data_IF_152733942334
#
_entry.id   IF_152733942334
#
_cell.length_a   1.000
_cell.length_b   1.000
_cell.length_c   1.000
_cell.angle_alpha   90.00
_cell.angle_beta   90.00
_cell.angle_gamma   90.00
#
_symmetry.space_group_name_H-M   'P 1'
#
loop_
_entity.id
_entity.type
_entity.pdbx_description
1 polymer ?
#
# COMPACT_ATOMS: atom_id res chain seq x y z
N UNK A 1 12.77 25.10 5.74
CA UNK A 1 12.57 23.94 5.81
C UNK A 1 12.69 23.54 4.56
N UNK A 2 13.95 22.39 4.21
CA UNK A 2 13.85 21.41 3.33
C UNK A 2 12.75 20.35 2.94
N UNK A 3 11.44 20.63 2.52
CA UNK A 3 10.78 18.90 2.92
C UNK A 3 11.90 18.30 1.23
N UNK A 4 12.28 16.87 2.26
CA UNK A 4 13.07 16.05 1.74
C UNK A 4 11.74 15.42 1.21
N UNK A 5 12.56 15.08 -0.20
CA UNK A 5 11.85 14.70 -1.29
C UNK A 5 11.20 13.19 -1.17
N UNK A 6 12.34 12.12 -0.14
CA UNK A 6 11.92 11.01 0.28
C UNK A 6 10.50 10.93 1.33
N UNK A 7 9.68 12.03 1.85
CA UNK A 7 8.71 11.81 2.81
C UNK A 7 7.85 12.26 1.96
N UNK A 8 7.31 13.25 1.02
CA UNK A 8 6.77 13.38 -0.31
C UNK A 8 6.40 12.02 -0.83
N UNK A 9 7.42 11.02 -0.86
CA UNK A 9 7.63 10.10 -2.06
C UNK A 9 7.20 8.80 -1.29
N UNK A 10 7.54 8.44 0.04
CA UNK A 10 7.05 7.83 1.04
C UNK A 10 5.38 7.96 1.51
N UNK A 11 5.22 8.90 1.36
CA UNK A 11 3.62 9.62 1.45
C UNK A 11 2.55 9.51 0.54
N UNK A 12 2.91 9.49 -0.71
CA UNK A 12 2.51 8.80 -1.81
C UNK A 12 1.94 7.35 -1.82
N UNK A 13 3.34 6.77 -1.77
CA UNK A 13 3.19 5.38 -1.93
C UNK A 13 2.14 4.72 -0.99
N UNK A 14 2.39 5.16 0.42
CA UNK A 14 1.72 4.87 1.53
C UNK A 14 0.16 5.26 0.76
N UNK A 15 -0.22 6.34 0.38
CA UNK A 15 -1.62 6.51 0.22
C UNK A 15 -1.90 5.76 -1.45
N UNK A 16 -0.87 5.49 -2.00
CA UNK A 16 -2.07 4.66 -3.43
C UNK A 16 -2.15 2.76 -2.78
N UNK A 17 -1.20 2.79 -1.69
CA UNK A 17 -1.10 1.07 -1.42
C UNK A 17 -2.30 1.13 -0.51
N UNK A 18 -3.25 2.09 0.66
CA UNK A 18 -4.27 2.38 1.07
C UNK A 18 -5.35 1.92 -0.12
N UNK A 19 -5.27 2.91 -0.98
CA UNK A 19 -6.47 3.23 -1.66
C UNK A 19 -6.72 1.76 -2.83
N UNK A 20 -5.55 1.14 -3.30
CA UNK A 20 -5.22 -0.47 -3.81
C UNK A 20 -6.13 -1.41 -2.63
N UNK A 21 -5.97 -1.49 -1.49
CA UNK A 21 -6.20 -2.16 -0.54
C UNK A 21 -7.98 -1.92 -0.24
N UNK A 22 -8.23 -1.21 -0.29
CA UNK A 22 -9.92 -0.96 -0.09
C UNK A 22 -10.44 -0.77 -1.37
N UNK A 23 -9.79 -0.75 -1.94
CA UNK A 23 -10.38 -1.25 -4.28
C UNK A 23 -10.93 -2.44 -3.99
N UNK A 24 -9.13 -2.97 -3.65
CA UNK A 24 -9.73 -4.91 -3.69
C UNK A 24 -10.81 -5.38 -2.49
N UNK A 25 -11.03 -4.85 -1.34
CA UNK A 25 -11.75 -5.18 -0.74
C UNK A 25 -13.29 -4.81 -0.84
N UNK A 26 -13.38 -3.72 -2.18
CA UNK A 26 -14.84 -3.92 -2.82
C UNK A 26 -15.01 -5.10 -3.52
N UNK A 27 -14.45 -5.91 -4.22
CA UNK A 27 -14.10 -7.06 -5.08
C UNK A 27 -14.13 -8.26 -4.74
N UNK A 28 -13.14 -8.38 -3.28
CA UNK A 28 -13.31 -10.33 -2.73
C UNK A 28 -12.85 -9.24 -1.50
N UNK A 29 -12.83 -10.84 -0.61
CA UNK A 29 -12.47 -10.84 1.15
C UNK A 29 -11.09 -10.36 1.43
N UNK A 30 -10.61 -10.02 2.42
CA UNK A 30 -9.26 -9.80 2.23
C UNK A 30 -8.13 -10.21 2.91
N UNK A 31 -8.97 -11.68 3.64
CA UNK A 31 -7.76 -13.19 3.83
C UNK A 31 -7.48 -13.27 1.79
N UNK A 32 -8.12 -13.30 0.80
CA UNK A 32 -7.59 -13.39 -0.52
C UNK A 32 -7.15 -12.21 -0.98
N UNK A 33 -6.36 -11.21 -0.09
CA UNK A 33 -5.36 -10.18 -0.73
C UNK A 33 -4.02 -10.71 -0.12
N UNK A 34 -3.64 -10.51 -1.18
CA UNK A 34 -1.86 -10.51 -1.34
C UNK A 34 -1.01 -9.34 -1.42
N UNK A 35 -0.21 -8.81 -0.80
CA UNK A 35 1.14 -7.89 -0.77
C UNK A 35 1.01 -7.62 -2.82
N UNK A 36 0.78 -8.49 -3.80
CA UNK A 36 0.97 -8.87 -5.06
C UNK A 36 -0.12 -8.20 -5.40
N UNK A 37 -1.32 -8.09 -5.54
CA UNK A 37 -2.42 -7.80 -5.79
C UNK A 37 -2.48 -6.40 -5.08
N UNK A 38 -2.14 -6.01 -4.05
CA UNK A 38 -2.77 -4.25 -3.54
C UNK A 38 -1.69 -3.96 -4.15
N UNK A 39 -0.13 -4.32 -4.47
CA UNK A 39 0.85 -3.49 -5.41
C UNK A 39 0.91 -3.40 -7.11
N UNK A 40 -0.15 -4.67 -7.35
CA UNK A 40 -0.52 -4.06 -9.19
C UNK A 40 -1.73 -3.50 -9.04
N UNK A 41 -2.65 -3.32 -8.48
CA UNK A 41 -3.56 -2.60 -8.11
C UNK A 41 -2.93 -1.02 -8.13
N UNK A 42 -2.14 -1.03 -7.55
CA UNK A 42 -1.56 0.77 -6.74
C UNK A 42 -0.24 1.39 -8.04
N UNK A 43 0.25 0.22 -8.58
CA UNK A 43 0.77 0.47 -10.24
C UNK A 43 2.35 0.61 -9.26
N UNK A 44 2.61 -0.06 -8.46
CA UNK A 44 3.89 -0.32 -7.86
C UNK A 44 4.87 -1.62 -7.22
N UNK A 45 6.28 -1.29 -7.40
CA UNK A 45 6.52 -2.63 -7.05
C UNK A 45 6.43 -3.18 -5.29
N UNK A 46 6.57 -4.83 -5.21
CA UNK A 46 6.47 -5.41 -4.02
C UNK A 46 7.58 -5.11 -2.89
N UNK A 47 8.39 -4.48 -3.55
CA UNK A 47 9.55 -4.01 -2.71
C UNK A 47 9.09 -2.80 -1.60
N UNK A 48 8.40 -1.71 -2.58
CA UNK A 48 7.33 -0.49 -1.90
C UNK A 48 7.04 -0.80 -1.25
N UNK A 49 6.04 -1.88 -1.26
CA UNK A 49 5.29 -2.39 -0.05
C UNK A 49 5.67 -2.77 1.19
N UNK A 50 6.85 -3.35 1.31
CA UNK A 50 7.88 -3.63 2.52
C UNK A 50 8.54 -2.52 2.49
N UNK A 51 8.69 -1.67 2.02
CA UNK A 51 9.15 -0.52 2.44
C UNK A 51 8.53 0.34 3.90
N UNK A 52 6.85 0.04 3.68
CA UNK A 52 5.55 0.34 4.39
C UNK A 52 5.53 -0.08 5.55
N UNK A 53 5.00 -1.55 5.17
CA UNK A 53 4.14 -2.58 6.00
C UNK A 53 4.95 -4.07 5.48
N UNK A 54 4.90 -4.66 6.72
CA UNK A 54 5.58 -6.51 6.97
C UNK A 54 4.28 -7.47 6.06
N UNK A 55 3.16 -6.60 6.22
CA UNK A 55 2.26 -7.78 5.25
C UNK A 55 0.82 -6.90 5.14
N UNK A 56 0.00 -7.39 4.50
CA UNK A 56 -1.58 -6.80 4.43
C UNK A 56 -2.38 -6.34 5.24
N UNK A 57 -2.02 -7.16 6.63
CA UNK A 57 -2.47 -6.67 8.11
C UNK A 57 -2.23 -5.44 8.53
N UNK A 58 -1.00 -5.11 8.60
CA UNK A 58 -0.36 -4.06 9.15
C UNK A 58 -0.96 -2.64 8.18
N UNK A 59 -0.93 -2.97 6.42
CA UNK A 59 -1.68 -2.23 5.50
C UNK A 59 -2.79 -1.68 6.12
N UNK A 60 -3.70 -2.83 6.72
CA UNK A 60 -5.42 -2.67 7.05
C UNK A 60 -5.23 -1.98 8.24
N UNK A 61 -4.80 -2.32 9.14
CA UNK A 61 -4.60 -1.49 10.67
C UNK A 61 -4.24 -0.03 10.37
N UNK A 62 -3.44 0.53 9.38
CA UNK A 62 -2.75 1.80 9.15
C UNK A 62 -4.12 2.40 8.73
N UNK A 63 -5.18 2.50 8.02
CA UNK A 63 -6.05 2.66 7.00
C UNK A 63 -6.80 3.84 8.09
#
# INVERSE_FOLDING_TARGET
MHKNSDDRRAKRSRRLLKEGLLTLMQEKRFHDISARDVTESADLNRGTFYLHYPDTLALLESI
#
